data_IF_627542396463
#
_entry.id   IF_627542396463
#
_cell.length_a   1.000
_cell.length_b   1.000
_cell.length_c   1.000
_cell.angle_alpha   90.00
_cell.angle_beta   90.00
_cell.angle_gamma   90.00
#
_symmetry.space_group_name_H-M   'P 1'
#
loop_
_entity.id
_entity.type
_entity.pdbx_description
1 polymer ?
#
# COMPACT_ATOMS: atom_id res chain seq x y z
N UNK A 1 1.53 -3.07 19.26
CA UNK A 1 2.59 -1.90 18.78
C UNK A 1 1.45 -0.66 17.82
N UNK A 2 2.01 -0.40 17.75
CA UNK A 2 1.06 1.39 16.74
C UNK A 2 2.00 1.37 16.06
N UNK A 3 1.53 1.21 14.82
CA UNK A 3 2.57 1.65 13.52
C UNK A 3 2.81 3.54 13.56
N UNK A 4 4.04 3.45 13.20
CA UNK A 4 4.40 5.02 13.50
C UNK A 4 5.52 5.30 12.58
N UNK A 5 5.94 4.80 11.29
CA UNK A 5 6.55 5.17 10.13
C UNK A 5 6.55 4.60 9.13
N UNK A 6 6.35 4.35 7.62
CA UNK A 6 6.08 4.20 6.80
C UNK A 6 6.97 2.86 6.32
N UNK A 7 7.76 2.77 6.92
CA UNK A 7 8.83 1.43 6.81
C UNK A 7 8.12 0.44 8.02
N UNK A 8 7.34 0.81 9.12
CA UNK A 8 7.15 -0.05 9.75
C UNK A 8 5.38 -0.65 9.11
N UNK A 9 4.74 -0.22 8.57
CA UNK A 9 3.55 -0.16 7.56
C UNK A 9 4.27 -1.10 6.73
N UNK A 10 4.96 -1.09 5.46
CA UNK A 10 5.75 -1.93 4.84
C UNK A 10 6.09 -3.02 5.08
N UNK A 11 6.39 -2.86 6.38
CA UNK A 11 7.14 -4.30 6.80
C UNK A 11 5.91 -5.15 7.59
N UNK A 12 5.06 -4.63 7.88
CA UNK A 12 3.68 -4.58 7.89
C UNK A 12 3.40 -5.98 7.25
N UNK A 13 2.69 -4.97 6.22
CA UNK A 13 2.25 -5.64 4.91
C UNK A 13 3.11 -7.27 4.49
N UNK A 14 4.78 -6.82 4.08
CA UNK A 14 5.66 -7.80 4.08
C UNK A 14 5.59 -9.80 4.79
N UNK A 15 4.86 -8.93 5.96
CA UNK A 15 5.04 -10.02 7.14
C UNK A 15 3.78 -10.60 7.77
N UNK A 16 2.40 -9.48 6.80
CA UNK A 16 0.89 -10.06 7.17
C UNK A 16 0.06 -11.18 6.38
N UNK A 17 -0.65 -11.56 6.67
CA UNK A 17 -1.85 -12.63 6.61
C UNK A 17 -1.03 -13.29 4.74
N UNK A 18 -0.71 -14.00 4.34
CA UNK A 18 -0.40 -14.24 3.59
C UNK A 18 -1.49 -14.66 2.78
N UNK A 19 -2.32 -15.02 3.41
CA UNK A 19 -3.99 -15.54 2.76
C UNK A 19 -4.62 -14.62 1.66
N UNK A 20 -4.27 -13.40 2.20
CA UNK A 20 -5.31 -12.55 1.89
C UNK A 20 -4.38 -12.01 0.55
N UNK A 21 -3.34 -11.93 -0.06
CA UNK A 21 -2.51 -12.08 -1.04
C UNK A 21 -2.32 -13.28 -1.72
N UNK A 22 -2.89 -14.60 -1.55
CA UNK A 22 -2.74 -15.58 -2.29
C UNK A 22 -3.61 -15.90 -3.38
N UNK A 23 -2.47 -16.06 -4.77
CA UNK A 23 -3.54 -15.77 -5.97
C UNK A 23 -2.73 -14.34 -6.64
N UNK A 24 -2.70 -13.25 -5.99
CA UNK A 24 -2.21 -12.36 -6.54
C UNK A 24 -1.16 -12.03 -7.18
N UNK A 25 -0.59 -12.02 -8.39
CA UNK A 25 0.49 -11.24 -8.94
C UNK A 25 0.90 -9.98 -9.77
N UNK A 26 1.27 -9.20 -8.96
CA UNK A 26 1.07 -7.46 -9.37
C UNK A 26 1.69 -6.68 -8.70
N UNK A 27 2.25 -5.80 -9.02
CA UNK A 27 3.29 -4.94 -8.89
C UNK A 27 2.95 -3.12 -8.60
N UNK A 28 2.62 -2.76 -7.17
CA UNK A 28 2.18 -1.81 -6.61
C UNK A 28 3.72 -1.00 -6.55
N UNK A 29 3.04 0.48 -6.93
CA UNK A 29 3.95 1.04 -6.69
C UNK A 29 3.17 2.30 -5.44
N UNK A 30 4.15 2.34 -4.50
CA UNK A 30 3.52 3.57 -3.37
C UNK A 30 4.63 4.99 -3.59
N UNK A 31 3.33 5.87 -4.14
CA UNK A 31 3.86 6.85 -4.27
C UNK A 31 3.54 8.04 -3.09
N UNK A 32 3.74 8.01 -1.97
CA UNK A 32 3.37 8.94 -0.82
C UNK A 32 4.69 10.41 -0.87
N UNK A 33 3.45 11.25 -0.51
CA UNK A 33 3.62 12.09 -0.26
C UNK A 33 4.21 13.02 0.86
N UNK A 34 4.60 14.29 1.44
CA UNK A 34 4.61 14.61 2.96
C UNK A 34 6.20 14.41 3.63
N UNK A 35 6.00 14.57 4.90
CA UNK A 35 6.73 14.25 5.43
C UNK A 35 7.15 12.61 5.83
N UNK A 36 8.52 11.87 5.28
CA UNK A 36 8.78 10.43 5.28
C UNK A 36 8.24 9.93 3.83
N UNK A 37 7.56 10.69 3.21
CA UNK A 37 7.14 10.43 1.53
C UNK A 37 8.50 10.21 1.32
N UNK A 38 8.22 9.16 -0.24
CA UNK A 38 9.22 8.61 -1.10
C UNK A 38 8.26 7.73 -2.32
N UNK A 39 9.28 6.95 -2.79
CA UNK A 39 8.31 6.04 -3.45
C UNK A 39 9.36 4.35 -3.11
N UNK A 40 8.01 3.50 -2.76
CA UNK A 40 8.55 2.09 -2.91
C UNK A 40 7.39 1.64 -3.87
N UNK A 41 8.06 -0.15 -4.05
CA UNK A 41 7.35 -0.97 -5.28
C UNK A 41 7.10 -2.00 -4.49
N UNK A 42 6.24 -2.51 -3.79
CA UNK A 42 5.83 -3.76 -3.65
C UNK A 42 5.80 -5.10 -4.92
N UNK A 43 5.66 -6.33 -4.58
CA UNK A 43 5.75 -6.70 -5.49
C UNK A 43 4.85 -8.16 -5.08
N UNK A 44 3.96 -8.74 -5.45
CA UNK A 44 3.37 -9.63 -4.71
C UNK A 44 3.20 -10.74 -5.90
N UNK A 45 3.68 -12.31 -5.28
CA UNK A 45 4.23 -13.03 -6.54
C UNK A 45 4.36 -14.24 -5.59
N UNK A 46 3.60 -15.02 -5.75
CA UNK A 46 3.83 -16.82 -5.02
C UNK A 46 3.03 -16.77 -3.37
N UNK A 47 2.42 -16.01 -3.51
CA UNK A 47 1.68 -15.93 -1.74
C UNK A 47 3.05 -15.13 -1.15
N UNK A 48 4.08 -13.95 -1.61
CA UNK A 48 4.93 -13.50 -1.11
C UNK A 48 4.98 -11.97 -1.54
N UNK A 49 5.08 -11.18 -0.40
CA UNK A 49 5.35 -9.42 -0.67
C UNK A 49 6.41 -9.33 -0.62
N UNK A 50 6.95 -8.42 -1.37
CA UNK A 50 8.19 -8.08 -1.38
C UNK A 50 8.58 -6.61 -1.65
N UNK A 51 8.78 -5.64 -0.58
CA UNK A 51 9.44 -4.03 -0.87
C UNK A 51 10.46 -4.02 -0.67
N UNK A 52 10.58 -3.10 -1.88
CA UNK A 52 11.82 -2.24 -1.91
C UNK A 52 11.73 -0.76 -2.48
N UNK A 53 12.70 0.13 -1.74
CA UNK A 53 12.54 1.24 -2.15
C UNK A 53 12.67 1.81 -2.95
N UNK A 54 12.02 2.88 -4.15
CA UNK A 54 12.07 3.42 -5.29
C UNK A 54 11.40 2.60 -6.15
N UNK A 55 11.21 3.25 -7.23
CA UNK A 55 10.33 3.70 -8.51
C UNK A 55 10.19 2.51 -9.41
N UNK A 56 9.23 1.80 -9.35
CA UNK A 56 9.43 0.77 -10.94
C UNK A 56 9.39 1.20 -12.08
N UNK A 57 9.51 1.04 -13.46
CA UNK A 57 9.32 0.95 -14.66
C UNK A 57 7.60 1.31 -15.06
N UNK A 58 7.58 -0.24 -14.24
CA UNK A 58 5.76 -0.65 -15.06
C UNK A 58 4.63 -1.05 -13.90
N UNK A 59 4.70 -0.41 -13.14
CA UNK A 59 3.68 -0.92 -11.96
C UNK A 59 2.26 -1.47 -12.53
N UNK A 60 1.97 -2.48 -12.10
CA UNK A 60 0.33 -2.72 -12.32
C UNK A 60 -0.64 -1.57 -11.80
N UNK A 61 -0.46 -1.21 -11.00
CA UNK A 61 -1.12 -0.26 -10.04
C UNK A 61 0.01 0.90 -9.38
N UNK A 62 -0.52 2.60 -8.99
CA UNK A 62 0.03 2.88 -8.32
C UNK A 62 -0.94 3.92 -7.69
N UNK A 63 -0.42 3.71 -6.32
CA UNK A 63 -1.18 4.39 -4.92
C UNK A 63 -0.15 5.70 -4.65
N UNK A 64 -1.16 6.88 -5.04
CA UNK A 64 -0.69 8.23 -4.56
C UNK A 64 -1.32 8.59 -3.20
N UNK A 65 -0.92 9.08 -2.15
CA UNK A 65 -1.15 9.44 -1.16
C UNK A 65 -0.23 9.91 -0.43
N UNK A 66 -0.77 10.84 0.47
CA UNK A 66 0.22 11.39 1.99
C UNK A 66 0.72 10.59 2.78
N UNK A 67 1.88 9.78 3.36
CA UNK A 67 2.76 8.94 3.98
C UNK A 67 2.17 8.95 5.11
N UNK A 68 1.72 10.19 5.88
CA UNK A 68 0.92 9.57 7.52
C UNK A 68 -0.76 9.66 6.94
N UNK A 69 -0.91 9.93 6.11
CA UNK A 69 -2.18 8.87 5.96
C UNK A 69 -2.21 7.32 5.36
N UNK A 70 -1.31 6.53 5.33
CA UNK A 70 -0.65 5.58 5.37
C UNK A 70 -0.55 4.81 6.79
N UNK A 71 -0.08 5.88 7.47
CA UNK A 71 0.31 5.37 8.96
C UNK A 71 -1.18 5.07 9.64
N UNK A 72 -1.44 5.91 9.20
CA UNK A 72 -2.81 6.52 10.09
C UNK A 72 -4.25 5.45 9.55
N UNK A 73 -4.32 4.92 8.14
CA UNK A 73 -4.63 3.74 7.20
C UNK A 73 -4.44 2.47 8.56
N UNK A 74 -3.25 2.10 8.47
CA UNK A 74 -2.30 1.07 9.04
C UNK A 74 -2.79 0.71 10.46
N UNK A 75 -3.17 1.65 11.24
CA UNK A 75 -3.50 2.20 12.70
C UNK A 75 -4.85 1.76 12.59
N UNK A 76 -5.61 1.96 12.05
CA UNK A 76 -6.91 1.47 11.93
C UNK A 76 -7.65 3.09 12.40
N UNK A 77 -7.02 4.00 12.15
CA UNK A 77 -7.40 5.75 12.45
C UNK A 77 -7.83 6.19 11.19
N UNK A 78 -8.07 5.69 9.93
CA UNK A 78 -8.54 6.65 8.56
C UNK A 78 -9.09 5.13 7.92
N UNK A 79 -9.93 5.54 7.53
CA UNK A 79 -10.91 4.49 6.81
C UNK A 79 -10.64 4.50 5.62
N UNK A 80 -9.79 3.52 4.40
CA UNK A 80 -9.08 3.63 3.23
C UNK A 80 -10.46 3.82 2.30
N UNK A 81 -11.90 3.43 2.70
CA UNK A 81 -13.02 4.06 1.68
C UNK A 81 -12.91 5.43 1.86
N UNK A 82 -13.05 5.81 2.90
CA UNK A 82 -12.98 7.05 3.61
C UNK A 82 -12.23 8.30 2.73
N UNK A 83 -11.42 7.71 2.71
CA UNK A 83 -9.84 8.77 2.54
C UNK A 83 -9.97 8.89 0.86
N UNK A 84 -10.43 7.54 0.08
CA UNK A 84 -10.44 7.47 -1.44
C UNK A 84 -11.20 8.43 -1.39
N UNK A 85 -12.86 8.54 -0.85
CA UNK A 85 -13.82 9.49 -1.40
C UNK A 85 -13.78 10.84 -1.42
N UNK A 86 -12.22 11.09 -0.06
CA UNK A 86 -12.42 12.08 0.35
C UNK A 86 -11.26 13.12 -0.67
N UNK A 87 -10.74 12.23 -1.81
CA UNK A 87 -9.44 12.40 -2.23
C UNK A 87 -7.72 12.62 -1.55
N UNK A 88 -7.89 11.83 -0.55
CA UNK A 88 -6.96 11.76 0.20
C UNK A 88 -5.75 10.62 -0.73
N UNK A 89 -6.60 9.86 -1.15
CA UNK A 89 -5.88 8.37 -2.04
C UNK A 89 -5.84 9.03 -3.38
N UNK A 90 -5.32 8.41 -4.38
CA UNK A 90 -5.62 8.54 -6.06
C UNK A 90 -4.97 6.92 -6.14
N UNK A 91 -5.71 6.29 -7.21
CA UNK A 91 -5.41 4.97 -7.48
C UNK A 91 -5.13 5.30 -8.92
N UNK A 92 -3.83 4.55 -9.61
CA UNK A 92 -3.99 4.55 -10.84
C UNK A 92 -3.66 3.45 -11.48
N UNK A 93 -4.06 2.52 -12.69
CA UNK A 93 -4.12 1.11 -12.89
C UNK A 93 -5.35 0.44 -12.49
N UNK A 94 -5.14 -0.62 -12.31
CA UNK A 94 -5.67 -1.94 -11.87
C UNK A 94 -6.80 -1.82 -10.42
N UNK A 95 -8.12 -1.60 -10.65
CA UNK A 95 -8.90 -0.77 -9.84
C UNK A 95 -9.38 -2.50 -8.78
N UNK A 96 -9.24 -3.17 -9.68
CA UNK A 96 -9.93 -4.28 -9.11
C UNK A 96 -8.69 -4.94 -8.07
N UNK A 97 -7.19 -4.33 -8.21
CA UNK A 97 -5.95 -4.58 -7.73
C UNK A 97 -6.37 -3.78 -6.78
N UNK A 98 -6.76 -2.29 -6.61
CA UNK A 98 -6.54 -1.45 -5.66
C UNK A 98 -7.90 -2.08 -4.24
N UNK A 99 -8.87 -2.77 -4.75
CA UNK A 99 -9.97 -3.53 -3.90
C UNK A 99 -9.49 -4.29 -2.67
N UNK A 100 -8.64 -4.88 -3.66
CA UNK A 100 -7.65 -6.45 -3.07
C UNK A 100 -6.78 -5.59 -1.81
N UNK A 101 -5.85 -4.59 -2.16
CA UNK A 101 -5.07 -3.70 -1.40
C UNK A 101 -5.87 -3.18 -0.20
N UNK A 102 -6.78 -2.79 -0.32
CA UNK A 102 -7.82 -2.04 0.73
C UNK A 102 -7.99 -3.69 1.08
N UNK A 103 -8.12 -4.33 1.57
CA UNK A 103 -8.44 -6.04 2.15
C UNK A 103 -7.05 -5.74 2.88
N UNK A 104 -6.02 -5.84 2.25
CA UNK A 104 -4.47 -5.93 2.93
C UNK A 104 -4.34 -5.23 4.14
N UNK A 105 -4.81 -4.10 3.97
CA UNK A 105 -4.19 -2.52 4.95
C UNK A 105 -5.13 -2.58 5.94
N UNK A 106 -6.53 -3.04 5.49
CA UNK A 106 -7.28 -3.20 6.79
C UNK A 106 -8.05 -4.78 7.25
#
# INVERSE_FOLDING_TARGET
MAITSVQDVLDNISRGDKTKIEGINAVILFDLSGKEGGKWTATLADGEVKVEEGETASPSMTLSMDAQDLVAMSNGELNAVAAFMQGRIKVSGDMSLAMRLQSILT
#
